data_IF_917685829909
#
_entry.id   IF_917685829909
#
_cell.length_a   1.000
_cell.length_b   1.000
_cell.length_c   1.000
_cell.angle_alpha   90.00
_cell.angle_beta   90.00
_cell.angle_gamma   90.00
#
_symmetry.space_group_name_H-M   'P 1'
#
loop_
_entity.id
_entity.type
_entity.pdbx_description
1 polymer ?
#
# COMPACT_ATOMS: atom_id res chain seq x y z
N UNK A 1 -3.66 8.14 -33.16
CA UNK A 1 -3.42 7.03 -32.11
C UNK A 1 -2.33 7.67 -31.39
N UNK A 2 -2.92 8.11 -30.36
CA UNK A 2 -2.08 8.80 -28.78
C UNK A 2 -0.90 7.92 -28.69
N UNK A 3 0.41 8.35 -28.33
CA UNK A 3 1.71 8.10 -28.02
C UNK A 3 1.14 7.17 -26.66
N UNK A 4 0.35 7.48 -25.90
CA UNK A 4 -0.34 7.09 -24.79
C UNK A 4 -0.79 5.81 -24.98
N UNK A 5 -1.83 5.66 -25.84
CA UNK A 5 -2.58 4.28 -26.00
C UNK A 5 -1.63 3.49 -26.91
N UNK A 6 -0.65 4.10 -28.02
CA UNK A 6 0.49 3.10 -28.57
C UNK A 6 1.30 2.56 -27.38
N UNK A 7 1.52 3.51 -26.04
CA UNK A 7 2.65 2.54 -24.61
C UNK A 7 1.62 1.96 -24.45
N UNK A 8 0.77 2.45 -23.90
CA UNK A 8 0.15 1.06 -23.02
C UNK A 8 -0.47 -0.38 -23.73
N UNK A 9 -1.21 -0.15 -25.41
CA UNK A 9 -1.32 -1.14 -25.95
C UNK A 9 0.28 -2.24 -26.30
N UNK A 10 1.28 -1.64 -25.91
CA UNK A 10 2.53 -2.42 -25.84
C UNK A 10 2.79 -2.98 -24.47
N UNK A 11 2.46 -2.40 -23.21
CA UNK A 11 2.38 -3.01 -21.80
C UNK A 11 1.48 -3.98 -22.05
N UNK A 12 0.31 -3.85 -21.89
CA UNK A 12 -1.36 -5.03 -22.21
C UNK A 12 -0.55 -6.39 -23.12
N UNK A 13 0.20 -5.86 -24.56
CA UNK A 13 0.56 -6.95 -25.13
C UNK A 13 1.69 -7.70 -24.13
N UNK A 14 2.63 -7.54 -23.79
CA UNK A 14 4.01 -7.88 -23.18
C UNK A 14 3.62 -8.75 -21.70
N UNK A 15 2.48 -7.69 -20.84
CA UNK A 15 1.37 -8.54 -19.88
C UNK A 15 0.62 -10.17 -20.24
N UNK A 16 0.69 -10.24 -21.54
CA UNK A 16 0.50 -11.25 -21.66
C UNK A 16 1.01 -12.57 -21.40
N UNK A 17 0.18 -13.61 -20.44
CA UNK A 17 1.10 -14.95 -20.16
C UNK A 17 1.65 -14.35 -18.91
N UNK A 18 1.85 -13.11 -18.15
CA UNK A 18 2.38 -13.11 -16.94
C UNK A 18 1.59 -13.67 -15.81
N UNK A 19 1.31 -14.27 -14.81
CA UNK A 19 1.28 -14.53 -14.08
C UNK A 19 0.47 -12.58 -13.33
N UNK A 20 -0.75 -12.37 -12.98
CA UNK A 20 -1.74 -11.62 -12.55
C UNK A 20 -1.29 -10.76 -13.71
N UNK A 21 -0.81 -10.90 -14.95
CA UNK A 21 -0.59 -10.00 -16.02
C UNK A 21 -1.98 -9.45 -16.62
N UNK A 22 -3.12 -10.15 -16.47
CA UNK A 22 -4.40 -9.83 -17.23
C UNK A 22 -5.24 -8.99 -15.92
N UNK A 23 -4.81 -9.01 -14.79
CA UNK A 23 -5.34 -8.00 -13.77
C UNK A 23 -4.61 -6.96 -13.99
N UNK A 24 -3.54 -7.01 -14.14
CA UNK A 24 -2.94 -5.52 -14.57
C UNK A 24 -3.50 -4.98 -15.47
N UNK A 25 -3.33 -5.50 -16.50
CA UNK A 25 -3.81 -5.08 -18.33
C UNK A 25 -5.20 -4.38 -17.95
N UNK A 26 -5.87 -4.95 -17.16
CA UNK A 26 -7.83 -4.84 -17.06
C UNK A 26 -7.67 -3.10 -16.56
N UNK A 27 -6.86 -3.09 -15.09
CA UNK A 27 -6.60 -2.00 -14.70
C UNK A 27 -6.19 -1.23 -15.24
N UNK A 28 -5.39 -1.02 -15.96
CA UNK A 28 -4.31 -0.20 -17.06
C UNK A 28 -5.58 0.25 -18.07
N UNK A 29 -6.14 -0.67 -18.96
CA UNK A 29 -7.09 0.04 -19.98
C UNK A 29 -8.03 1.15 -19.24
N UNK A 30 -8.66 0.97 -18.00
CA UNK A 30 -9.86 0.79 -17.24
C UNK A 30 -9.80 2.88 -16.71
N UNK A 31 -8.56 2.60 -17.13
CA UNK A 31 -7.36 3.68 -15.90
C UNK A 31 -8.34 4.19 -14.50
N UNK A 32 -7.59 2.60 -13.92
CA UNK A 32 -8.19 2.43 -12.34
C UNK A 32 -7.17 3.32 -11.40
N UNK A 33 -7.25 3.60 -10.39
CA UNK A 33 -6.60 4.08 -9.39
C UNK A 33 -6.11 2.87 -8.31
N UNK A 34 -6.74 1.97 -8.83
CA UNK A 34 -6.71 0.68 -7.30
C UNK A 34 -6.62 -0.63 -8.38
N UNK A 35 -5.85 -1.33 -7.28
CA UNK A 35 -5.73 -2.74 -7.92
C UNK A 35 -5.97 -3.52 -6.15
N UNK A 36 -6.38 -5.17 -6.43
CA UNK A 36 -6.41 -6.01 -5.78
C UNK A 36 -4.99 -7.24 -5.89
N UNK A 37 -4.10 -6.46 -5.59
CA UNK A 37 -2.67 -7.63 -5.91
C UNK A 37 -2.42 -8.89 -5.43
N UNK A 38 -3.25 -9.20 -4.25
CA UNK A 38 -3.71 -10.78 -3.64
C UNK A 38 -5.09 -10.31 -3.06
N UNK A 39 -6.06 -10.92 -3.28
CA UNK A 39 -7.35 -11.15 -3.08
C UNK A 39 -7.43 -12.17 -1.81
N UNK A 40 -8.28 -11.63 -0.76
CA UNK A 40 -8.45 -12.85 0.27
C UNK A 40 -9.43 -13.94 -0.04
N UNK A 41 -10.16 -13.58 -1.23
CA UNK A 41 -11.60 -14.19 -1.60
C UNK A 41 -10.50 -15.19 -3.12
N UNK A 42 -9.35 -15.40 -3.51
CA UNK A 42 -9.17 -16.54 -3.95
C UNK A 42 -8.32 -17.79 -3.36
N UNK A 43 -8.68 -18.38 -3.84
CA UNK A 43 -8.48 -20.11 -3.05
C UNK A 43 -7.07 -20.33 -3.29
N UNK A 44 -6.06 -19.56 -4.31
CA UNK A 44 -4.50 -19.76 -3.20
C UNK A 44 -4.47 -18.07 -2.88
N UNK A 45 -5.02 -17.70 -2.44
CA UNK A 45 -4.85 -15.94 -1.80
C UNK A 45 -5.80 -15.88 -0.51
N UNK A 46 -6.39 -17.01 -0.19
CA UNK A 46 -7.38 -16.51 0.86
C UNK A 46 -6.09 -16.48 2.49
N UNK A 47 -6.20 -15.13 3.14
CA UNK A 47 -5.62 -14.59 4.04
C UNK A 47 -6.09 -15.32 4.93
N UNK A 48 -7.10 -16.04 5.31
CA UNK A 48 -7.73 -16.88 6.60
C UNK A 48 -6.85 -18.09 6.68
N UNK A 49 -6.48 -17.65 8.49
CA UNK A 49 -5.85 -18.54 9.11
C UNK A 49 -4.32 -17.92 9.26
N UNK A 50 -4.02 -17.03 8.79
CA UNK A 50 -2.73 -16.21 8.56
C UNK A 50 -2.33 -15.94 10.22
N UNK A 51 -1.71 -16.47 10.61
CA UNK A 51 -0.95 -15.87 12.42
C UNK A 51 0.61 -15.67 12.44
N UNK A 52 0.99 -15.03 10.94
CA UNK A 52 2.54 -14.92 11.15
C UNK A 52 2.52 -13.81 9.70
N UNK A 53 3.28 -13.38 9.66
CA UNK A 53 3.44 -12.00 8.80
C UNK A 53 5.39 -12.63 8.70
N UNK A 54 6.17 -12.69 7.95
CA UNK A 54 7.61 -12.84 7.52
C UNK A 54 8.16 -12.23 6.62
N UNK A 55 9.49 -11.66 6.55
CA UNK A 55 9.99 -10.69 5.79
C UNK A 55 11.06 -11.75 5.34
N UNK A 56 11.61 -11.67 4.25
CA UNK A 56 13.06 -12.07 3.23
C UNK A 56 13.38 -11.36 2.61
N UNK A 57 14.64 -11.29 2.70
CA UNK A 57 15.84 -10.43 1.55
C UNK A 57 14.85 -10.55 0.20
N UNK A 58 15.11 -8.96 -0.46
CA UNK A 58 15.19 -8.85 -1.74
C UNK A 58 15.55 -8.11 -2.20
N UNK A 59 15.36 -6.97 -3.06
CA UNK A 59 15.84 -6.77 -4.02
C UNK A 59 15.44 -4.61 -3.93
N UNK A 60 16.11 -3.81 -4.07
CA UNK A 60 15.67 -2.80 -4.53
C UNK A 60 15.69 -2.52 -5.84
N UNK A 61 14.74 -0.96 -6.35
CA UNK A 61 14.54 -1.09 -7.53
C UNK A 61 15.73 -0.35 -8.56
N UNK A 62 15.36 -1.09 -9.94
CA UNK A 62 16.87 -0.94 -10.59
C UNK A 62 17.24 0.32 -11.03
N UNK A 63 18.28 1.08 -11.68
CA UNK A 63 18.19 2.16 -11.89
C UNK A 63 17.41 2.85 -13.41
N UNK A 64 16.70 3.92 -13.25
CA UNK A 64 15.80 4.40 -13.99
C UNK A 64 16.68 5.03 -15.43
N UNK A 65 17.68 6.24 -15.58
CA UNK A 65 18.32 6.55 -16.64
C UNK A 65 20.00 6.10 -16.77
N UNK A 66 20.38 5.62 -15.67
CA UNK A 66 21.75 4.77 -15.92
C UNK A 66 21.96 3.51 -16.20
N UNK A 67 23.38 3.22 -15.78
CA UNK A 67 23.55 1.78 -15.85
C UNK A 67 23.04 1.05 -15.15
N UNK A 68 22.70 -0.53 -15.17
CA UNK A 68 21.59 -1.51 -14.53
C UNK A 68 22.94 -1.65 -12.58
N UNK A 69 22.24 -2.08 -11.63
CA UNK A 69 23.22 -1.48 -10.19
C UNK A 69 22.76 -2.82 -9.79
N UNK A 70 23.11 -3.05 -8.52
CA UNK A 70 23.39 -4.50 -7.92
C UNK A 70 21.99 -3.97 -7.12
N UNK A 71 20.89 -4.68 -7.14
CA UNK A 71 19.96 -4.71 -5.98
C UNK A 71 19.76 -5.48 -5.25
N UNK A 72 20.52 -6.86 -4.63
CA UNK A 72 20.17 -7.25 -3.85
C UNK A 72 20.25 -6.19 -2.35
N UNK A 73 19.51 -7.14 -1.32
CA UNK A 73 19.35 -5.91 -0.65
C UNK A 73 20.28 -5.59 0.33
N UNK A 74 21.34 -6.05 1.09
CA UNK A 74 22.95 -5.53 1.36
C UNK A 74 23.53 -4.57 0.75
N UNK A 75 23.79 -5.13 -0.81
CA UNK A 75 24.55 -4.50 -1.67
C UNK A 75 23.68 -3.31 -1.80
N UNK A 76 22.30 -3.27 -2.39
CA UNK A 76 21.74 -1.73 -2.42
C UNK A 76 21.75 -1.10 -1.43
N UNK A 77 21.44 -1.11 -0.36
CA UNK A 77 21.68 -0.42 0.94
C UNK A 77 23.18 0.28 1.23
N UNK A 78 24.29 -0.75 0.75
CA UNK A 78 25.54 0.11 0.85
C UNK A 78 26.20 1.18 -0.20
N UNK A 79 25.24 0.55 -1.60
CA UNK A 79 25.83 1.38 -2.97
C UNK A 79 24.29 2.34 -3.60
N UNK A 80 23.67 2.65 -3.14
CA UNK A 80 22.35 3.00 -3.27
C UNK A 80 21.83 4.32 -2.13
N UNK A 81 21.59 3.47 -1.44
CA UNK A 81 20.80 4.19 0.11
C UNK A 81 21.86 4.85 0.94
N UNK A 82 22.87 4.35 1.39
CA UNK A 82 24.20 4.50 1.83
C UNK A 82 24.75 6.41 1.52
N UNK A 83 25.23 6.22 0.00
CA UNK A 83 25.76 7.65 -0.05
C UNK A 83 24.92 8.81 -0.27
N UNK A 84 23.74 8.40 -0.41
CA UNK A 84 22.15 9.14 -0.41
C UNK A 84 22.42 10.18 1.08
N UNK A 85 22.63 9.00 2.62
CA UNK A 85 22.36 9.80 3.98
C UNK A 85 23.73 10.14 3.74
N UNK A 86 25.06 9.75 3.55
CA UNK A 86 25.97 10.51 3.74
C UNK A 86 26.20 11.57 2.54
N UNK A 87 25.26 12.02 1.62
CA UNK A 87 25.35 13.13 1.76
C UNK A 87 24.70 14.27 1.77
N UNK A 88 23.64 13.67 2.90
CA UNK A 88 21.90 14.61 3.72
C UNK A 88 21.40 14.50 2.43
N UNK A 89 20.65 13.92 1.49
CA UNK A 89 20.28 13.85 0.60
C UNK A 89 18.93 13.17 0.85
N UNK A 90 18.88 12.00 1.65
CA UNK A 90 17.67 11.62 2.59
C UNK A 90 18.41 11.43 4.19
N UNK A 91 17.32 11.14 5.21
CA UNK A 91 17.68 10.78 6.57
C UNK A 91 17.11 9.32 6.92
N UNK A 92 17.84 8.86 7.63
CA UNK A 92 17.99 7.73 8.17
C UNK A 92 17.66 7.83 9.35
N UNK A 93 16.90 8.79 10.03
CA UNK A 93 16.04 8.98 11.33
C UNK A 93 17.17 8.80 12.57
N UNK A 94 18.50 9.11 12.29
CA UNK A 94 19.40 9.08 13.46
C UNK A 94 19.41 9.97 14.29
N UNK A 95 19.23 11.54 13.59
CA UNK A 95 18.99 12.49 14.74
C UNK A 95 17.46 12.62 15.15
N UNK A 96 17.80 13.79 16.26
CA UNK A 96 16.15 14.03 17.04
C UNK A 96 15.27 14.83 16.10
N UNK A 97 14.31 14.35 15.54
CA UNK A 97 13.44 15.30 14.86
C UNK A 97 13.58 14.77 13.33
N UNK A 98 14.72 14.16 13.23
CA UNK A 98 14.58 13.39 11.48
C UNK A 98 13.67 12.44 11.59
N UNK A 99 12.74 12.18 10.27
CA UNK A 99 12.26 10.85 9.59
C UNK A 99 13.11 9.91 8.97
N UNK A 100 12.71 9.03 9.23
CA UNK A 100 13.42 7.84 8.66
C UNK A 100 12.93 8.00 6.89
N UNK A 101 13.86 8.43 6.31
CA UNK A 101 13.66 8.58 4.98
C UNK A 101 12.90 7.08 4.19
N UNK A 102 14.05 6.17 4.77
CA UNK A 102 14.42 4.88 3.87
C UNK A 102 12.93 3.84 4.48
N UNK A 103 12.46 3.27 3.38
CA UNK A 103 11.23 2.50 2.92
C UNK A 103 11.32 1.40 2.67
N UNK A 104 10.73 0.40 2.41
CA UNK A 104 10.53 -1.40 2.50
C UNK A 104 9.64 -0.87 0.81
N UNK A 105 10.72 -1.98 0.20
CA UNK A 105 9.92 -2.08 -1.48
C UNK A 105 9.32 -3.34 -1.89
N UNK A 106 8.37 -3.89 -1.85
CA UNK A 106 7.80 -5.22 -2.34
C UNK A 106 8.29 -5.51 -3.21
N UNK A 107 9.58 -6.53 -3.21
CA UNK A 107 10.54 -7.28 -4.28
C UNK A 107 9.63 -8.50 -4.38
N UNK A 108 10.82 -8.99 -5.91
CA UNK A 108 10.41 -10.27 -6.75
C UNK A 108 9.74 -10.00 -7.97
N UNK A 109 10.08 -11.01 -9.02
CA UNK A 109 9.67 -10.68 -10.24
C UNK A 109 7.92 -10.37 -10.86
N UNK A 110 7.61 -10.09 -11.77
CA UNK A 110 5.92 -10.05 -12.40
C UNK A 110 5.79 -9.07 -11.61
N UNK A 111 4.11 -9.48 -11.56
CA UNK A 111 3.07 -7.99 -11.00
C UNK A 111 2.99 -7.86 -9.65
N UNK A 112 2.94 -9.34 -9.21
CA UNK A 112 2.31 -9.00 -7.48
C UNK A 112 3.83 -9.25 -6.62
N UNK A 113 5.20 -9.34 -7.54
CA UNK A 113 6.44 -9.34 -6.56
C UNK A 113 6.12 -11.43 -5.99
N UNK A 114 7.11 -11.43 -5.08
CA UNK A 114 7.54 -12.76 -4.72
C UNK A 114 6.30 -12.99 -3.02
N UNK A 115 6.37 -13.23 -3.03
CA UNK A 115 5.17 -14.10 -1.51
C UNK A 115 4.87 -15.55 -1.87
N UNK A 116 4.78 -16.13 -0.38
CA UNK A 116 3.94 -17.74 -0.65
C UNK A 116 4.06 -17.51 0.70
N UNK A 117 3.21 -18.69 0.67
CA UNK A 117 2.31 -18.95 2.46
C UNK A 117 2.73 -20.46 2.49
N UNK A 118 3.16 -20.77 3.44
CA UNK A 118 3.63 -21.77 4.60
C UNK A 118 2.69 -22.54 5.66
N UNK A 119 1.58 -23.18 5.70
CA UNK A 119 0.51 -22.91 6.88
C UNK A 119 -0.18 -21.91 7.15
N UNK A 120 0.41 -21.28 8.56
CA UNK A 120 -0.05 -19.88 8.50
C UNK A 120 0.54 -18.89 8.39
N UNK A 121 1.99 -19.02 8.23
CA UNK A 121 2.54 -18.10 7.86
C UNK A 121 2.79 -17.71 6.65
N UNK A 122 2.17 -16.25 5.89
CA UNK A 122 2.48 -15.67 4.86
C UNK A 122 4.16 -15.07 5.17
N UNK A 123 5.03 -15.32 3.88
CA UNK A 123 6.23 -14.75 3.70
C UNK A 123 6.16 -13.75 2.51
N UNK A 124 6.62 -12.29 2.80
CA UNK A 124 7.04 -11.35 1.54
C UNK A 124 8.50 -11.26 1.48
N UNK A 125 8.86 -11.24 0.25
CA UNK A 125 10.45 -10.67 0.08
C UNK A 125 9.77 -8.92 0.06
N UNK A 126 11.15 -8.63 0.78
CA UNK A 126 11.29 -7.06 0.46
C UNK A 126 13.26 -6.62 0.50
N UNK A 127 12.49 -5.39 -0.50
CA UNK A 127 13.89 -4.84 -0.60
C UNK A 127 13.98 -2.90 -0.45
N UNK A 128 15.36 -2.51 -0.21
CA UNK A 128 15.31 -1.01 0.23
C UNK A 128 14.36 -0.43 -0.46
N UNK A 129 14.16 0.89 -0.24
CA UNK A 129 13.57 2.09 -1.03
C UNK A 129 13.84 3.23 0.09
N UNK A 130 13.28 4.17 -0.49
CA UNK A 130 13.53 5.56 0.29
C UNK A 130 12.42 6.38 -0.64
N UNK A 131 11.82 7.68 0.47
CA UNK A 131 10.86 7.87 0.73
C UNK A 131 11.03 8.99 -1.16
N UNK A 132 11.75 9.63 -0.91
CA UNK A 132 11.79 10.48 -2.17
C UNK A 132 11.56 9.77 -3.76
N UNK A 133 12.20 8.51 -3.90
CA UNK A 133 11.54 7.59 -4.91
C UNK A 133 10.51 7.16 -5.02
N UNK A 134 9.83 6.48 -3.79
CA UNK A 134 8.19 7.03 -3.76
C UNK A 134 7.61 8.30 -4.33
N UNK A 135 8.10 9.02 -3.91
CA UNK A 135 7.29 10.37 -4.41
C UNK A 135 7.15 10.93 -5.47
N UNK A 136 8.31 10.39 -6.26
CA UNK A 136 8.48 10.10 -7.94
C UNK A 136 7.64 9.53 -8.45
N UNK A 137 7.17 8.17 -7.94
CA UNK A 137 6.35 7.28 -8.35
C UNK A 137 4.95 7.96 -8.50
N UNK A 138 4.57 8.62 -7.19
CA UNK A 138 3.34 9.15 -6.91
C UNK A 138 2.86 10.31 -8.09
N UNK A 139 4.09 11.22 -8.31
CA UNK A 139 3.55 11.93 -8.99
C UNK A 139 4.01 11.84 -10.44
N UNK A 140 4.71 11.09 -10.77
CA UNK A 140 5.10 10.79 -12.35
C UNK A 140 3.49 10.76 -13.09
N UNK A 141 3.63 11.31 -14.50
CA UNK A 141 2.80 11.17 -15.54
C UNK A 141 2.78 9.68 -16.19
N UNK A 142 1.28 9.34 -15.59
CA UNK A 142 0.97 7.71 -16.35
C UNK A 142 1.50 7.15 -17.96
N UNK A 143 1.98 8.11 -18.76
CA UNK A 143 3.27 7.53 -19.95
C UNK A 143 4.13 7.06 -19.91
N UNK A 144 4.88 7.74 -18.61
CA UNK A 144 5.96 7.67 -18.31
C UNK A 144 6.09 6.70 -17.33
N UNK A 145 5.45 6.06 -16.57
CA UNK A 145 5.24 5.12 -15.46
C UNK A 145 4.68 3.89 -16.69
N UNK A 146 4.26 3.73 -18.10
CA UNK A 146 3.89 2.88 -18.75
C UNK A 146 5.22 2.70 -19.57
N UNK A 147 6.10 3.61 -19.97
CA UNK A 147 7.40 3.51 -20.67
C UNK A 147 7.92 2.57 -19.79
N UNK A 148 8.07 2.72 -18.61
CA UNK A 148 8.53 2.61 -17.27
C UNK A 148 8.82 0.51 -17.42
N UNK A 149 7.63 0.49 -17.37
CA UNK A 149 6.40 -0.91 -17.29
C UNK A 149 6.95 -1.75 -18.44
N UNK A 150 7.16 -0.86 -19.67
CA UNK A 150 7.33 -1.57 -20.83
C UNK A 150 9.13 -1.74 -20.71
N UNK A 151 9.60 -1.17 -20.41
CA UNK A 151 11.28 -1.04 -20.41
C UNK A 151 11.75 -2.56 -19.72
N UNK A 152 10.86 -2.26 -18.44
CA UNK A 152 10.86 -3.23 -17.14
C UNK A 152 10.07 -4.93 -17.68
N UNK A 153 9.21 -5.13 -18.42
CA UNK A 153 8.96 -6.27 -18.62
C UNK A 153 9.76 -6.76 -19.74
N UNK A 154 10.64 -5.89 -21.24
CA UNK A 154 11.41 -6.01 -21.96
C UNK A 154 12.17 -7.09 -21.34
N UNK A 155 13.27 -6.76 -20.35
CA UNK A 155 14.77 -6.82 -19.90
C UNK A 155 14.41 -7.78 -18.67
N UNK A 156 13.59 -7.18 -18.08
CA UNK A 156 13.56 -8.36 -16.70
C UNK A 156 12.38 -9.28 -16.42
N UNK A 157 11.39 -9.12 -17.34
CA UNK A 157 9.46 -9.51 -17.00
C UNK A 157 9.32 -9.40 -15.63
N UNK A 158 9.43 -7.91 -15.27
CA UNK A 158 8.59 -7.28 -13.97
C UNK A 158 8.76 -5.76 -14.28
N UNK A 159 7.49 -5.61 -14.64
CA UNK A 159 6.65 -4.04 -14.71
C UNK A 159 7.11 -3.14 -13.86
N UNK A 160 7.55 -3.49 -11.88
CA UNK A 160 7.87 -2.44 -11.34
C UNK A 160 9.25 -2.60 -11.12
N UNK A 161 10.06 -3.52 -11.98
CA UNK A 161 11.23 -3.46 -11.41
C UNK A 161 12.44 -1.41 -11.32
N UNK A 162 11.81 -0.92 -11.84
CA UNK A 162 12.01 0.78 -11.98
C UNK A 162 11.31 0.86 -10.73
N UNK A 163 10.17 0.68 -9.87
CA UNK A 163 9.50 1.37 -9.19
C UNK A 163 9.87 1.06 -7.47
N UNK A 164 9.83 2.01 -6.97
CA UNK A 164 10.30 2.17 -5.45
C UNK A 164 8.99 1.27 -5.32
N UNK A 165 7.91 0.66 -5.33
CA UNK A 165 7.06 -0.16 -4.91
C UNK A 165 6.57 -0.40 -3.39
N UNK A 166 6.55 0.63 -2.99
CA UNK A 166 6.58 1.08 -1.33
C UNK A 166 5.50 0.55 -0.61
N UNK A 167 5.76 -0.44 0.29
CA UNK A 167 4.83 -1.11 1.23
C UNK A 167 4.18 -0.25 2.37
N UNK A 168 3.03 -0.32 2.62
CA UNK A 168 2.11 0.34 3.49
C UNK A 168 1.69 -0.91 4.33
N UNK A 169 0.89 -0.26 5.48
CA UNK A 169 -0.51 -0.60 5.82
C UNK A 169 -1.22 0.25 5.62
N UNK A 170 -3.07 -0.46 5.98
CA UNK A 170 -4.03 0.19 5.76
C UNK A 170 -4.63 -0.24 6.97
N UNK A 171 -5.48 0.08 7.85
CA UNK A 171 -6.00 -1.01 9.22
C UNK A 171 -7.16 -0.08 9.01
N UNK A 172 -8.19 -0.94 9.46
CA UNK A 172 -9.84 -1.06 9.39
C UNK A 172 -10.12 -1.23 11.05
N UNK A 173 -10.18 0.18 11.59
CA UNK A 173 -10.87 -0.25 12.92
C UNK A 173 -12.00 -0.25 13.28
N UNK A 174 -12.81 -1.60 13.84
CA UNK A 174 -14.21 -1.44 13.91
C UNK A 174 -14.42 -1.50 15.65
N UNK A 175 -15.33 -0.44 15.42
CA UNK A 175 -15.88 0.12 17.08
C UNK A 175 -16.63 -1.28 17.29
N UNK A 176 -16.93 -1.23 19.22
CA UNK A 176 -17.77 -2.17 19.30
C UNK A 176 -18.86 -2.10 19.69
N UNK A 177 -19.52 -1.34 18.50
CA UNK A 177 -20.91 -1.05 18.32
C UNK A 177 -21.27 -1.90 16.60
N UNK A 178 -19.18 -2.26 16.07
CA UNK A 178 -19.37 -2.80 14.79
C UNK A 178 -19.71 -1.71 13.54
N UNK A 179 -19.46 -0.16 14.06
CA UNK A 179 -19.67 0.78 12.88
C UNK A 179 -17.81 1.29 12.39
N UNK A 180 -17.29 1.31 11.15
CA UNK A 180 -15.76 1.90 11.06
C UNK A 180 -15.95 3.29 10.44
N UNK A 181 -14.85 3.94 10.66
CA UNK A 181 -14.83 5.21 10.36
C UNK A 181 -13.76 5.77 9.36
N UNK A 182 -14.21 6.27 8.54
CA UNK A 182 -12.91 7.06 6.85
C UNK A 182 -12.44 8.49 7.42
N UNK A 183 -11.38 8.43 7.49
CA UNK A 183 -10.85 9.91 7.23
C UNK A 183 -10.77 10.17 6.40
N UNK A 184 -10.84 11.83 6.34
CA UNK A 184 -10.43 12.65 5.07
C UNK A 184 -9.45 13.41 5.42
N UNK A 185 -8.69 13.30 4.16
CA UNK A 185 -7.21 14.10 4.22
C UNK A 185 -6.76 15.02 4.55
N UNK A 186 -6.44 15.85 5.76
CA UNK A 186 -6.01 17.18 5.44
C UNK A 186 -5.05 18.30 4.45
N UNK A 187 -5.24 19.20 4.64
CA UNK A 187 -4.53 20.30 3.77
C UNK A 187 -3.05 20.11 3.57
N UNK A 188 -2.29 19.69 4.88
CA UNK A 188 -1.08 19.61 4.97
C UNK A 188 -0.64 18.34 4.73
N UNK A 189 -1.24 17.21 4.71
CA UNK A 189 -0.46 15.61 4.19
C UNK A 189 -0.31 15.46 2.89
N UNK A 190 -0.29 14.36 2.28
CA UNK A 190 0.01 14.02 0.95
C UNK A 190 -1.75 13.43 0.59
N UNK A 191 -1.66 13.52 -0.88
CA UNK A 191 -3.46 13.63 -1.12
C UNK A 191 -4.42 14.22 -0.51
N UNK A 192 -4.60 15.54 -0.35
CA UNK A 192 -5.44 16.38 0.60
C UNK A 192 -6.52 15.93 0.24
N UNK A 193 -7.81 15.46 1.27
CA UNK A 193 -9.19 15.22 0.71
C UNK A 193 -9.77 14.11 0.00
N UNK A 194 -8.36 13.10 -0.43
CA UNK A 194 -8.87 11.47 -0.55
C UNK A 194 -9.46 11.05 1.14
N UNK A 195 -10.16 10.18 1.07
CA UNK A 195 -10.62 9.28 2.24
C UNK A 195 -9.75 8.34 2.32
N UNK A 196 -9.55 8.04 3.27
CA UNK A 196 -8.46 7.01 4.01
C UNK A 196 -9.31 6.49 5.37
N UNK A 197 -9.30 5.06 5.00
CA UNK A 197 -8.63 4.50 7.01
C UNK A 197 -7.31 4.96 7.45
N UNK A 198 -6.76 4.53 9.03
CA UNK A 198 -5.65 4.97 9.38
C UNK A 198 -4.47 3.68 8.88
N UNK A 199 -3.84 4.78 7.83
CA UNK A 199 -2.54 4.21 6.90
C UNK A 199 -1.28 5.10 7.13
N UNK A 200 -0.21 3.83 7.32
CA UNK A 200 1.03 4.63 6.70
C UNK A 200 1.96 3.91 6.47
N UNK A 201 3.30 4.18 5.96
CA UNK A 201 4.08 3.51 5.05
C UNK A 201 4.80 2.61 6.42
N UNK A 202 5.54 1.27 6.11
CA UNK A 202 5.58 0.30 6.53
C UNK A 202 7.37 0.74 7.38
N UNK A 203 7.61 0.70 8.34
CA UNK A 203 8.66 1.15 8.84
C UNK A 203 9.87 0.51 8.41
N UNK A 204 10.97 1.13 8.15
CA UNK A 204 12.11 0.50 7.39
C UNK A 204 12.69 -0.02 8.87
N UNK A 205 13.26 -1.05 8.48
CA UNK A 205 14.99 -1.74 9.59
C UNK A 205 15.65 -2.48 8.81
N UNK A 206 17.47 -1.74 9.20
CA UNK A 206 18.27 -2.84 8.15
C UNK A 206 18.26 -4.33 8.94
N UNK A 207 17.70 -4.55 10.01
CA UNK A 207 17.64 -5.99 10.16
C UNK A 207 16.34 -6.80 10.06
N UNK A 208 16.19 -7.21 8.75
CA UNK A 208 14.43 -7.69 7.80
C UNK A 208 14.21 -8.03 8.93
N UNK A 209 14.39 -9.16 10.15
CA UNK A 209 13.76 -9.69 10.47
C UNK A 209 12.61 -8.99 11.59
N UNK A 210 13.40 -7.80 11.67
CA UNK A 210 12.54 -6.67 12.80
C UNK A 210 11.78 -5.68 11.96
N UNK A 211 11.78 -5.70 10.79
CA UNK A 211 10.28 -5.61 10.48
C UNK A 211 8.59 -6.01 10.93
N UNK A 212 7.97 -5.23 10.73
CA UNK A 212 6.69 -5.73 11.48
C UNK A 212 5.55 -5.18 11.03
N UNK A 213 4.42 -5.68 10.10
CA UNK A 213 3.44 -4.82 9.33
C UNK A 213 2.67 -4.78 10.86
N UNK A 214 2.39 -5.53 11.28
CA UNK A 214 1.64 -5.39 13.26
C UNK A 214 2.09 -4.43 13.93
N UNK A 215 3.26 -4.00 14.49
CA UNK A 215 3.67 -2.89 14.77
C UNK A 215 3.38 -1.47 13.91
N UNK A 216 3.64 -1.76 12.61
CA UNK A 216 2.84 -0.46 12.10
C UNK A 216 1.71 -0.14 12.08
N UNK A 217 0.79 -1.25 12.18
CA UNK A 217 -0.45 -0.96 12.43
C UNK A 217 -0.70 -0.40 13.35
N UNK A 218 -0.38 -1.05 14.71
CA UNK A 218 -0.34 -0.15 16.28
C UNK A 218 -0.04 1.06 16.14
N UNK A 219 1.32 1.44 15.76
CA UNK A 219 1.65 2.92 15.22
C UNK A 219 0.50 3.82 15.19
N UNK A 220 0.26 3.63 13.81
CA UNK A 220 -0.70 4.08 12.69
C UNK A 220 -2.70 4.25 13.59
N UNK A 221 -3.12 3.31 14.60
CA UNK A 221 -3.77 3.18 15.21
C UNK A 221 -3.59 4.15 16.35
N UNK A 222 -2.43 4.40 16.77
CA UNK A 222 -2.13 5.21 18.09
C UNK A 222 -1.93 6.44 17.26
N UNK A 223 -0.96 6.98 16.24
CA UNK A 223 -0.74 8.52 15.98
C UNK A 223 -2.17 8.87 15.29
N UNK A 224 -2.49 8.30 14.73
CA UNK A 224 -3.88 8.94 13.95
C UNK A 224 -5.13 9.08 14.52
N UNK A 225 -5.56 8.12 15.05
CA UNK A 225 -6.76 8.33 15.95
C UNK A 225 -6.96 7.62 17.46
N UNK A 226 -5.86 7.68 17.84
CA UNK A 226 -5.52 7.70 19.71
C UNK A 226 -5.85 6.43 20.46
N UNK A 227 -5.79 5.47 19.52
CA UNK A 227 -6.50 4.01 19.92
C UNK A 227 -5.17 3.43 20.42
N UNK A 228 -4.99 2.78 21.63
CA UNK A 228 -4.06 2.15 22.06
C UNK A 228 -4.12 0.86 22.38
N UNK A 229 -3.48 -0.21 21.84
CA UNK A 229 -4.11 -1.64 21.45
C UNK A 229 -2.30 -2.46 21.11
N UNK A 230 -2.02 -3.28 21.71
CA UNK A 230 -1.66 -4.49 21.28
C UNK A 230 -2.02 -4.94 19.80
N UNK A 231 -1.77 -5.12 19.08
CA UNK A 231 -1.83 -5.29 17.67
C UNK A 231 -1.24 -7.11 17.46
N UNK A 232 -2.02 -8.03 17.15
CA UNK A 232 -1.18 -9.14 17.05
C UNK A 232 -2.28 -10.15 16.34
N UNK A 233 -1.83 -11.06 15.82
CA UNK A 233 -2.50 -11.94 14.74
C UNK A 233 -3.82 -12.81 15.44
N UNK A 234 -4.00 -12.67 16.50
CA UNK A 234 -5.14 -13.33 17.54
C UNK A 234 -6.19 -12.12 17.28
N UNK A 235 -6.30 -10.78 17.40
CA UNK A 235 -7.08 -9.60 17.12
C UNK A 235 -7.06 -9.01 16.00
N UNK A 236 -6.30 -9.20 14.76
CA UNK A 236 -5.96 -8.66 13.43
C UNK A 236 -6.06 -9.93 12.62
N UNK A 237 -6.69 -9.58 11.46
CA UNK A 237 -7.17 -10.09 10.38
C UNK A 237 -6.36 -9.04 9.14
N UNK A 238 -5.22 -9.69 8.09
CA UNK A 238 -5.00 -9.63 7.01
C UNK A 238 -5.79 -10.10 6.14
N UNK A 239 -6.46 -9.02 5.33
CA UNK A 239 -7.87 -9.36 4.28
C UNK A 239 -7.49 -9.03 2.98
N UNK A 240 -5.83 -8.38 2.51
CA UNK A 240 -5.71 -8.74 1.23
C UNK A 240 -4.18 -7.71 1.23
N UNK A 241 -3.45 -7.41 -0.17
CA UNK A 241 -2.80 -6.47 -0.52
C UNK A 241 -3.45 -5.96 -1.87
N UNK A 242 -3.46 -4.67 -1.57
CA UNK A 242 -4.05 -3.52 -2.61
C UNK A 242 -2.68 -2.52 -2.80
N UNK A 243 -3.11 -1.90 -4.35
CA UNK A 243 -1.89 -0.89 -4.62
C UNK A 243 -2.88 -0.12 -6.04
N UNK A 244 -1.66 0.66 -6.20
CA UNK A 244 -2.34 1.61 -7.51
C UNK A 244 -1.61 1.03 -8.92
N UNK A 245 -2.06 0.59 -10.05
CA UNK A 245 -1.42 0.03 -10.89
C UNK A 245 -0.70 0.74 -12.07
N UNK A 246 -0.67 2.10 -11.49
CA UNK A 246 0.27 2.67 -12.45
C UNK A 246 1.75 3.36 -11.51
N UNK A 247 1.49 3.50 -10.11
CA UNK A 247 2.49 3.77 -9.31
C UNK A 247 2.96 2.81 -8.31
N UNK A 248 2.46 1.55 -8.15
CA UNK A 248 2.81 0.58 -7.96
C UNK A 248 2.98 0.49 -6.34
N UNK A 249 2.89 1.47 -5.29
CA UNK A 249 2.81 1.39 -4.25
C UNK A 249 1.63 1.03 -3.19
N UNK A 250 1.84 -0.44 -2.74
CA UNK A 250 1.27 -1.51 -2.23
C UNK A 250 0.91 -1.21 -0.46
N UNK A 251 -0.77 -1.62 -0.31
CA UNK A 251 -0.73 -1.99 1.17
C UNK A 251 -1.35 -3.02 1.38
N UNK A 252 -0.95 -3.66 2.46
CA UNK A 252 -1.52 -4.39 3.23
C UNK A 252 -2.45 -4.34 4.02
N UNK A 253 -3.89 -4.60 3.86
CA UNK A 253 -4.57 -4.21 4.47
C UNK A 253 -5.56 -5.19 5.41
N UNK A 254 -5.98 -4.41 6.77
CA UNK A 254 -5.74 -5.41 8.20
C UNK A 254 -7.23 -4.64 8.35
N UNK A 255 -8.05 -5.65 9.13
CA UNK A 255 -9.41 -5.55 9.70
C UNK A 255 -9.11 -5.57 11.09
N UNK A 256 -9.17 -4.39 12.78
CA UNK A 256 -9.25 -4.81 13.59
C UNK A 256 -10.29 -4.53 14.62
N UNK A 257 -10.83 -5.00 15.08
CA UNK A 257 -11.90 -5.09 16.29
C UNK A 257 -11.00 -4.78 17.26
N UNK A 258 -11.58 -3.56 17.49
CA UNK A 258 -11.84 -2.90 18.60
C UNK A 258 -12.56 -2.41 19.86
N UNK A 259 -12.12 -1.60 21.45
CA UNK A 259 -13.01 -1.67 22.15
C UNK A 259 -13.42 -0.07 21.93
N UNK A 260 -12.98 0.54 21.13
CA UNK A 260 -13.33 2.00 21.34
C UNK A 260 -14.50 1.95 20.78
N UNK A 261 -15.26 2.88 21.53
CA UNK A 261 -17.10 3.29 21.38
C UNK A 261 -17.24 4.33 20.05
N UNK A 262 -18.20 4.21 19.66
CA UNK A 262 -18.42 5.71 18.63
C UNK A 262 -17.82 6.98 19.04
N UNK A 263 -18.11 7.64 20.59
CA UNK A 263 -18.09 8.57 20.90
C UNK A 263 -16.25 8.92 21.09
N UNK A 264 -15.64 7.97 20.87
CA UNK A 264 -14.24 8.84 20.50
C UNK A 264 -13.78 9.20 19.55
N UNK A 265 -14.46 8.88 18.28
CA UNK A 265 -14.38 9.31 17.17
C UNK A 265 -15.13 10.71 16.71
N UNK A 266 -15.65 11.40 17.90
CA UNK A 266 -16.92 12.73 17.62
C UNK A 266 -16.37 13.65 18.04
N UNK A 267 -15.25 13.49 18.64
CA UNK A 267 -15.01 14.98 20.13
C UNK A 267 -13.51 14.96 19.76
N UNK A 268 -12.87 14.53 18.72
CA UNK A 268 -11.22 14.77 18.66
C UNK A 268 -10.50 15.59 17.30
N UNK A 269 -9.40 16.45 17.39
CA UNK A 269 -8.51 16.99 16.82
C UNK A 269 -7.80 15.94 16.10
N UNK A 270 -8.00 15.19 15.19
CA UNK A 270 -6.87 14.24 14.05
C UNK A 270 -5.99 14.87 13.41
N UNK A 271 -4.85 14.78 13.90
CA UNK A 271 -3.76 15.16 13.06
C UNK A 271 -3.56 15.14 11.70
N UNK A 272 -3.69 14.38 11.32
CA UNK A 272 -3.88 13.60 9.72
C UNK A 272 -4.93 14.32 9.21
N UNK A 273 -6.28 14.17 9.81
CA UNK A 273 -7.60 14.11 8.93
C UNK A 273 -8.43 15.40 9.21
N UNK A 274 -8.82 16.03 8.44
CA UNK A 274 -9.94 17.03 8.81
C UNK A 274 -11.31 16.51 9.85
N UNK A 275 -11.85 15.71 9.53
CA UNK A 275 -12.70 15.03 10.20
C UNK A 275 -12.78 13.19 9.80
N UNK A 276 -13.03 12.50 10.39
CA UNK A 276 -13.68 11.38 10.68
C UNK A 276 -15.34 11.22 10.35
N UNK A 277 -15.79 10.21 9.58
CA UNK A 277 -16.79 9.73 8.76
C UNK A 277 -17.28 8.53 9.11
N UNK A 278 -18.48 8.33 9.74
CA UNK A 278 -18.71 7.33 10.48
C UNK A 278 -19.76 6.12 9.23
N UNK A 279 -19.53 4.59 8.86
CA UNK A 279 -19.66 4.08 7.81
C UNK A 279 -20.57 2.97 8.73
N UNK A 280 -22.30 2.94 8.93
CA UNK A 280 -22.39 2.29 9.98
C UNK A 280 -23.52 0.97 9.21
N UNK A 281 -23.31 0.56 7.91
CA UNK A 281 -23.86 -0.15 7.41
C UNK A 281 -24.03 -0.37 5.80
N UNK A 282 -24.45 -1.65 5.69
CA UNK A 282 -23.70 -1.83 4.09
C UNK A 282 -24.06 -1.09 3.26
N UNK A 283 -25.26 -0.85 3.16
CA UNK A 283 -25.34 0.72 1.88
C UNK A 283 -25.08 1.76 2.06
N UNK A 284 -24.69 2.12 3.15
CA UNK A 284 -23.53 3.15 3.50
C UNK A 284 -21.98 2.96 2.85
N UNK A 285 -21.40 1.67 3.17
CA UNK A 285 -20.52 1.00 2.34
C UNK A 285 -20.49 1.48 1.07
N UNK A 286 -21.63 0.64 0.67
CA UNK A 286 -21.57 0.13 -1.13
C UNK A 286 -21.44 1.43 -1.57
N UNK A 287 -22.67 2.56 -0.91
CA UNK A 287 -22.27 3.89 -2.23
C UNK A 287 -21.37 4.50 -1.92
N UNK A 288 -20.47 4.35 -0.79
CA UNK A 288 -19.08 4.95 -0.80
C UNK A 288 -18.21 4.12 -1.57
N UNK A 289 -18.33 3.04 -1.54
CA UNK A 289 -16.86 2.12 -2.42
C UNK A 289 -17.20 2.53 -3.70
N UNK A 290 -18.68 2.11 -4.34
CA UNK A 290 -19.28 2.48 -5.93
C UNK A 290 -19.16 3.65 -6.84
N UNK A 291 -19.16 4.48 -5.50
CA UNK A 291 -19.60 6.18 -6.01
C UNK A 291 -18.83 6.66 -5.44
N UNK A 292 -18.20 6.69 -4.23
CA UNK A 292 -17.26 7.94 -4.02
C UNK A 292 -18.30 8.84 -2.89
N UNK A 293 -19.62 8.40 -3.01
CA UNK A 293 -20.30 9.20 -1.67
C UNK A 293 -20.69 8.98 0.03
N UNK A 294 -20.04 10.02 0.50
CA UNK A 294 -20.04 9.66 2.31
C UNK A 294 -21.68 9.68 2.49
N UNK A 295 -21.80 9.37 3.77
CA UNK A 295 -23.60 9.08 4.43
C UNK A 295 -24.19 10.93 4.16
N UNK A 296 -24.85 11.06 4.30
CA UNK A 296 -25.54 12.25 4.07
C UNK A 296 -24.99 13.55 3.29
N UNK A 297 -23.70 13.29 2.50
CA UNK A 297 -23.56 13.86 1.24
C UNK A 297 -23.72 13.21 -0.07
N UNK A 298 -23.58 14.82 -0.93
CA UNK A 298 -24.05 13.83 -2.69
C UNK A 298 -22.42 14.44 -3.35
N UNK A 299 -21.57 14.78 -3.28
CA UNK A 299 -20.62 15.05 -4.12
C UNK A 299 -19.39 13.42 -3.81
N UNK A 300 -19.27 13.27 -4.94
CA UNK A 300 -18.30 12.06 -4.99
C UNK A 300 -16.90 12.50 -4.30
N UNK A 301 -16.00 11.55 -3.25
CA UNK A 301 -14.46 11.88 -3.30
C UNK A 301 -14.19 10.57 -3.79
N UNK A 302 -12.34 10.61 -3.56
CA UNK A 302 -11.59 9.83 -3.75
C UNK A 302 -11.27 8.83 -2.90
N UNK A 303 -11.61 7.60 -2.72
CA UNK A 303 -10.58 6.80 -2.12
C UNK A 303 -9.63 5.96 -2.45
N UNK A 304 -8.92 6.17 -1.19
CA UNK A 304 -7.49 5.37 -1.68
C UNK A 304 -7.33 3.78 -1.65
N UNK A 305 -6.78 3.12 -2.50
CA UNK A 305 -6.71 1.88 -2.95
C UNK A 305 -7.02 0.75 -1.77
N UNK A 306 -6.04 1.05 -0.67
CA UNK A 306 -6.31 -0.01 0.62
C UNK A 306 -7.77 0.31 1.12
N UNK A 307 -8.29 1.51 1.47
CA UNK A 307 -9.69 1.64 1.50
C UNK A 307 -10.96 1.16 0.60
N UNK A 308 -10.90 1.26 -0.49
CA UNK A 308 -11.51 0.48 -1.41
C UNK A 308 -11.24 -1.06 -1.24
N UNK A 309 -10.19 -1.77 -1.05
CA UNK A 309 -10.26 -3.03 -0.61
C UNK A 309 -10.74 -3.20 1.11
N UNK A 310 -10.84 -2.44 1.40
CA UNK A 310 -11.31 -2.50 2.71
C UNK A 310 -12.42 -2.04 2.77
N UNK A 311 -13.56 -1.39 2.41
CA UNK A 311 -14.88 -1.24 1.75
C UNK A 311 -15.13 -2.63 1.77
N UNK A 312 -14.83 -3.25 0.28
CA UNK A 312 -14.86 -4.40 -0.30
C UNK A 312 -15.38 -5.36 0.96
N UNK A 313 -14.43 -5.67 1.15
CA UNK A 313 -14.64 -6.79 2.65
C UNK A 313 -15.52 -6.31 3.34
N UNK A 314 -15.63 -5.28 3.55
CA UNK A 314 -17.00 -5.26 4.63
C UNK A 314 -18.22 -5.14 4.55
N UNK A 315 -18.61 -4.39 3.45
CA UNK A 315 -19.62 -4.61 2.38
C UNK A 315 -19.95 -6.44 2.33
N UNK A 316 -18.99 -7.24 2.25
CA UNK A 316 -18.85 -8.50 2.00
C UNK A 316 -19.00 -9.90 3.26
N UNK A 317 -18.36 -8.82 4.34
CA UNK A 317 -18.09 -9.54 5.48
C UNK A 317 -18.37 -9.48 6.56
N UNK A 318 -18.89 -8.20 6.60
CA UNK A 318 -18.71 -7.45 8.07
C UNK A 318 -20.53 -6.74 8.43
N UNK A 319 -20.75 -6.13 7.26
CA UNK A 319 -22.01 -5.51 7.29
C UNK A 319 -23.23 -6.00 7.21
#
# INVERSE_FOLDING_TARGET
MSPYIKCLDAVVAELAGIAQGENLASALIDDRDYIDWVSGDSLEGSFEGITDIRVKAGNGPQNIDASPIDTEFEAYLENAIRPQILSGAIADGSNPGDFDDRKIRWSGAGVTGSWWRDGNILTLEVGPTAYPRYRQDCCRPKIEALQLMLKGLQLYNDPFVYFARTMGVTVIPITAEGSVYIGERSANVDSPGLLNFVAGLATFNERIDKISFYRDCQQELQEEVGIFMEIKPSNTRLIGIAGNPFTSETDLVFVVPTQANESHFTDKNWSEHVRLVRIANKTEAEELLYRGILPGETEPKMLSYGSRLGLAYLVKNHF
#
